data_IF_379395763004
#
_entry.id   IF_379395763004
#
_cell.length_a   1.000
_cell.length_b   1.000
_cell.length_c   1.000
_cell.angle_alpha   90.00
_cell.angle_beta   90.00
_cell.angle_gamma   90.00
#
_symmetry.space_group_name_H-M   'P 1'
#
loop_
_entity.id
_entity.type
_entity.pdbx_description
1 polymer ?
#
# COMPACT_ATOMS: atom_id res chain seq x y z
N UNK A 1 -34.60 -63.14 -35.20
CA UNK A 1 -33.99 -61.76 -35.20
C UNK A 1 -33.16 -61.73 -34.02
N UNK A 2 -31.81 -62.19 -34.08
CA UNK A 2 -30.76 -62.10 -33.17
C UNK A 2 -30.30 -60.96 -32.52
N UNK A 3 -31.18 -59.93 -31.58
CA UNK A 3 -30.31 -59.26 -30.76
C UNK A 3 -29.07 -59.06 -30.31
N UNK A 4 -28.15 -58.94 -30.91
CA UNK A 4 -26.24 -58.30 -30.88
C UNK A 4 -26.39 -58.16 -29.27
N UNK A 5 -25.45 -58.71 -27.99
CA UNK A 5 -25.86 -57.93 -27.28
C UNK A 5 -24.24 -57.03 -27.60
N UNK A 6 -24.00 -55.92 -26.83
CA UNK A 6 -22.78 -55.01 -26.74
C UNK A 6 -21.69 -55.84 -25.84
N UNK A 7 -20.62 -56.50 -26.51
CA UNK A 7 -19.59 -56.83 -25.53
C UNK A 7 -18.93 -56.36 -24.74
N UNK A 8 -17.84 -57.19 -23.24
CA UNK A 8 -17.72 -56.60 -23.07
C UNK A 8 -16.56 -55.39 -23.00
N UNK A 9 -15.78 -55.50 -23.97
CA UNK A 9 -14.66 -54.97 -24.57
C UNK A 9 -15.03 -53.44 -25.05
N UNK A 10 -16.69 -53.72 -25.75
CA UNK A 10 -17.21 -52.32 -26.11
C UNK A 10 -17.96 -51.55 -24.86
N UNK A 11 -18.16 -52.10 -24.12
CA UNK A 11 -18.57 -50.80 -22.65
C UNK A 11 -17.32 -50.39 -22.00
N UNK A 12 -16.29 -51.61 -21.88
CA UNK A 12 -14.87 -50.91 -21.55
C UNK A 12 -14.21 -49.33 -22.66
N UNK A 13 -14.06 -49.73 -23.32
CA UNK A 13 -13.86 -48.70 -24.11
C UNK A 13 -14.68 -47.37 -24.32
N UNK A 14 -16.14 -47.61 -23.94
CA UNK A 14 -16.73 -46.51 -24.10
C UNK A 14 -16.58 -45.60 -22.87
N UNK A 15 -16.27 -46.74 -21.32
CA UNK A 15 -16.30 -46.25 -20.16
C UNK A 15 -14.88 -45.32 -20.02
N UNK A 16 -13.93 -45.79 -21.15
CA UNK A 16 -12.67 -45.47 -20.98
C UNK A 16 -12.39 -43.63 -21.79
N UNK A 17 -13.06 -43.88 -22.72
CA UNK A 17 -13.59 -42.31 -23.22
C UNK A 17 -14.64 -41.61 -22.88
N UNK A 18 -15.61 -42.00 -22.31
CA UNK A 18 -15.81 -41.10 -21.36
C UNK A 18 -14.88 -40.58 -20.04
N UNK A 19 -14.18 -41.17 -19.49
CA UNK A 19 -13.46 -40.95 -18.51
C UNK A 19 -12.31 -39.85 -18.62
N UNK A 20 -11.66 -40.15 -20.35
CA UNK A 20 -10.69 -39.04 -20.57
C UNK A 20 -11.60 -37.64 -20.82
N UNK A 21 -13.10 -38.02 -21.67
CA UNK A 21 -13.66 -36.66 -21.83
C UNK A 21 -14.10 -36.00 -20.85
N UNK A 22 -14.76 -36.68 -19.65
CA UNK A 22 -14.61 -35.84 -18.11
C UNK A 22 -13.55 -34.99 -17.68
N UNK A 23 -12.52 -36.13 -17.98
CA UNK A 23 -10.63 -35.59 -17.10
C UNK A 23 -10.87 -34.38 -17.87
N UNK A 24 -10.73 -34.17 -19.21
CA UNK A 24 -10.59 -32.78 -20.03
C UNK A 24 -11.31 -31.72 -19.78
N UNK A 25 -12.72 -32.20 -19.91
CA UNK A 25 -13.69 -30.49 -19.33
C UNK A 25 -13.29 -30.63 -18.14
N UNK A 26 -13.18 -31.57 -17.18
CA UNK A 26 -12.73 -30.56 -15.50
C UNK A 26 -11.73 -30.13 -15.82
N UNK A 27 -10.16 -29.99 -16.24
CA UNK A 27 -9.25 -29.82 -16.55
C UNK A 27 -9.40 -28.00 -16.97
N UNK A 28 -10.19 -28.02 -18.27
CA UNK A 28 -10.66 -26.84 -18.66
C UNK A 28 -11.20 -25.55 -18.07
N UNK A 29 -12.25 -26.20 -17.33
CA UNK A 29 -13.32 -25.01 -16.73
C UNK A 29 -12.23 -24.03 -16.02
N UNK A 30 -11.32 -24.58 -14.37
CA UNK A 30 -10.17 -24.09 -13.94
C UNK A 30 -9.18 -23.24 -14.78
N UNK A 31 -8.38 -23.75 -15.87
CA UNK A 31 -8.25 -22.82 -16.98
C UNK A 31 -8.43 -21.84 -17.28
N UNK A 32 -9.71 -21.47 -17.78
CA UNK A 32 -10.73 -20.93 -18.38
C UNK A 32 -11.01 -19.94 -17.47
N UNK A 33 -11.82 -20.08 -15.99
CA UNK A 33 -11.78 -19.15 -15.18
C UNK A 33 -10.10 -17.98 -14.50
N UNK A 34 -9.18 -18.88 -14.63
CA UNK A 34 -8.47 -18.02 -14.12
C UNK A 34 -7.96 -17.71 -15.40
N UNK A 35 -7.98 -17.61 -16.50
CA UNK A 35 -7.62 -16.67 -17.20
C UNK A 35 -8.46 -15.48 -17.95
N UNK A 36 -9.80 -15.77 -17.53
CA UNK A 36 -10.84 -14.71 -17.88
C UNK A 36 -10.80 -13.61 -16.68
N UNK A 37 -10.50 -14.33 -15.74
CA UNK A 37 -10.20 -13.63 -14.40
C UNK A 37 -8.90 -12.98 -14.45
N UNK A 38 -7.80 -13.35 -14.86
CA UNK A 38 -6.76 -12.43 -15.34
C UNK A 38 -7.13 -11.13 -16.37
N UNK A 39 -7.78 -11.60 -17.24
CA UNK A 39 -8.43 -10.62 -18.91
C UNK A 39 -9.14 -9.72 -17.99
N UNK A 40 -10.15 -10.12 -17.05
CA UNK A 40 -10.70 -8.81 -16.48
C UNK A 40 -9.80 -7.87 -15.00
N UNK A 41 -8.68 -8.67 -14.92
CA UNK A 41 -7.94 -7.85 -14.00
C UNK A 41 -6.82 -6.96 -14.74
N UNK A 42 -6.33 -7.58 -15.56
CA UNK A 42 -5.55 -6.81 -16.77
C UNK A 42 -6.37 -5.71 -17.22
N UNK A 43 -7.57 -5.29 -17.63
CA UNK A 43 -8.65 -4.55 -18.19
C UNK A 43 -8.86 -3.31 -16.83
N UNK A 44 -9.49 -3.97 -16.05
CA UNK A 44 -10.24 -2.78 -14.82
C UNK A 44 -8.95 -2.43 -14.15
N UNK A 45 -7.92 -3.15 -13.90
CA UNK A 45 -6.77 -2.62 -13.43
C UNK A 45 -6.65 -0.86 -13.31
N UNK A 46 -5.62 -1.11 -14.71
CA UNK A 46 -5.59 0.62 -14.93
C UNK A 46 -6.48 1.81 -15.07
N UNK A 47 -8.32 1.20 -14.90
CA UNK A 47 -9.13 2.10 -14.58
C UNK A 47 -9.51 2.33 -13.28
N UNK A 48 -9.23 1.15 -12.26
CA UNK A 48 -9.40 1.76 -10.63
C UNK A 48 -8.50 2.49 -10.63
N UNK A 49 -7.14 2.24 -10.86
CA UNK A 49 -6.06 3.56 -10.94
C UNK A 49 -6.39 4.55 -11.29
N UNK A 50 -6.88 4.84 -12.55
CA UNK A 50 -7.47 6.41 -13.59
C UNK A 50 -8.17 7.09 -12.15
N UNK A 51 -9.37 5.86 -11.81
CA UNK A 51 -10.41 6.56 -10.94
C UNK A 51 -10.12 6.90 -9.62
N UNK A 52 -8.70 6.00 -9.03
CA UNK A 52 -8.12 6.64 -7.47
C UNK A 52 -7.44 7.83 -7.88
N UNK A 53 -6.77 8.15 -8.90
CA UNK A 53 -6.03 8.94 -9.16
C UNK A 53 -7.07 10.55 -9.46
N UNK A 54 -7.70 10.55 -9.82
CA UNK A 54 -9.23 11.38 -10.05
C UNK A 54 -9.65 11.77 -8.64
N UNK A 55 -9.81 10.53 -7.23
CA UNK A 55 -10.27 10.73 -6.10
C UNK A 55 -9.26 11.54 -5.48
N UNK A 56 -7.85 11.51 -5.81
CA UNK A 56 -6.60 11.79 -5.33
C UNK A 56 -6.76 13.22 -5.36
N UNK A 57 -6.64 13.81 -6.89
CA UNK A 57 -6.47 14.85 -7.75
C UNK A 57 -7.63 15.95 -7.24
N UNK A 58 -8.86 15.42 -6.70
CA UNK A 58 -9.72 16.29 -6.46
C UNK A 58 -9.97 16.70 -4.87
N UNK A 59 -8.87 15.89 -3.78
CA UNK A 59 -8.25 16.64 -2.73
C UNK A 59 -7.02 17.68 -2.25
N UNK A 60 -6.16 16.69 -3.18
CA UNK A 60 -4.76 16.96 -3.00
C UNK A 60 -4.11 18.07 -4.32
N UNK A 61 -3.49 19.05 -4.36
CA UNK A 61 -2.62 19.48 -5.31
C UNK A 61 -1.11 19.33 -4.67
N UNK A 62 -0.36 19.58 -6.33
CA UNK A 62 1.02 19.23 -6.03
C UNK A 62 1.68 20.38 -4.66
N UNK A 63 1.26 21.43 -4.88
CA UNK A 63 1.60 22.67 -3.79
C UNK A 63 1.31 22.27 -3.04
N UNK A 64 0.11 21.17 -2.20
CA UNK A 64 -0.05 21.26 -0.55
C UNK A 64 1.19 19.69 -0.10
N UNK A 65 2.20 19.59 -0.55
CA UNK A 65 2.95 18.89 -0.20
C UNK A 65 4.57 19.64 -0.21
N UNK A 66 4.77 19.23 1.44
CA UNK A 66 6.00 19.93 1.62
C UNK A 66 7.13 19.86 2.14
N UNK A 67 8.56 20.00 2.59
CA UNK A 67 9.49 19.03 2.80
C UNK A 67 9.53 18.57 4.42
N UNK A 68 10.48 17.73 3.90
CA UNK A 68 10.70 17.51 5.77
C UNK A 68 11.75 18.35 6.58
N UNK A 69 12.39 19.41 5.40
CA UNK A 69 13.44 20.03 6.19
C UNK A 69 12.30 21.20 7.17
N UNK A 70 11.28 21.68 6.44
CA UNK A 70 10.30 22.43 7.42
C UNK A 70 9.74 22.26 8.23
N UNK A 71 9.87 21.06 8.62
CA UNK A 71 9.92 20.37 9.95
C UNK A 71 10.51 20.13 11.29
N UNK A 72 12.20 20.96 10.20
CA UNK A 72 13.48 20.67 10.95
C UNK A 72 13.93 18.91 10.95
N UNK A 73 13.01 18.13 9.87
CA UNK A 73 13.45 16.72 9.84
C UNK A 73 14.52 16.68 9.12
N UNK A 74 15.70 16.04 9.05
CA UNK A 74 16.60 15.95 8.19
C UNK A 74 17.03 14.16 7.95
N UNK A 75 17.12 13.47 6.98
CA UNK A 75 17.35 12.95 6.61
C UNK A 75 16.43 11.46 7.42
N UNK A 76 15.16 11.34 7.50
CA UNK A 76 14.55 10.46 8.27
C UNK A 76 13.96 9.31 7.57
N UNK A 77 15.39 8.35 7.70
CA UNK A 77 15.41 6.80 7.21
C UNK A 77 16.61 7.05 6.72
N UNK A 78 17.66 6.41 7.59
CA UNK A 78 19.38 5.77 7.08
C UNK A 78 19.16 4.51 6.63
N UNK A 79 18.50 4.07 5.72
CA UNK A 79 18.52 2.94 4.58
C UNK A 79 17.45 3.03 3.14
N UNK A 80 16.66 4.02 3.49
CA UNK A 80 16.53 4.92 2.13
C UNK A 80 17.57 5.14 1.44
N UNK A 81 17.56 5.57 0.38
CA UNK A 81 18.86 6.12 -0.46
C UNK A 81 18.35 7.76 -0.05
N UNK A 82 18.84 8.59 0.66
CA UNK A 82 19.04 9.52 0.73
C UNK A 82 18.47 10.71 -0.60
N UNK A 83 17.60 11.68 -0.82
CA UNK A 83 17.19 12.47 -1.51
C UNK A 83 18.04 13.72 -1.83
N UNK A 84 17.75 14.38 -2.56
CA UNK A 84 18.41 16.01 -2.92
C UNK A 84 17.59 16.48 -1.50
N UNK A 85 18.10 17.49 -1.04
CA UNK A 85 16.98 18.42 -0.27
C UNK A 85 15.76 19.10 -0.91
N UNK A 86 14.62 18.53 0.15
CA UNK A 86 13.45 19.10 -0.26
C UNK A 86 12.73 17.53 -0.86
N UNK A 87 13.27 17.19 -1.14
CA UNK A 87 12.70 15.92 -1.98
C UNK A 87 12.80 14.83 -0.69
N UNK A 88 11.86 13.36 -1.11
CA UNK A 88 11.72 12.41 -0.24
C UNK A 88 11.43 10.89 -1.10
N UNK A 89 11.70 9.85 -0.56
CA UNK A 89 11.24 8.51 -0.60
C UNK A 89 9.86 8.28 -0.64
N UNK A 90 9.39 7.02 -1.06
CA UNK A 90 8.20 6.87 -1.20
C UNK A 90 7.79 6.69 0.51
N UNK A 91 6.43 7.24 0.51
CA UNK A 91 6.07 7.10 2.03
C UNK A 91 4.16 7.24 1.51
N UNK A 92 3.86 6.19 2.90
CA UNK A 92 2.45 6.12 2.88
C UNK A 92 2.13 7.08 3.68
N UNK A 93 0.60 7.36 3.36
CA UNK A 93 -0.38 8.31 4.36
C UNK A 93 -1.02 7.61 5.71
N UNK A 94 -1.74 8.48 6.23
CA UNK A 94 -1.99 7.79 7.34
C UNK A 94 -3.06 6.72 7.46
N UNK A 95 -3.47 5.92 7.81
CA UNK A 95 -4.63 4.93 7.33
C UNK A 95 -5.35 4.48 9.00
N UNK A 96 -6.66 5.33 9.16
CA UNK A 96 -7.36 4.59 10.59
C UNK A 96 -7.63 2.92 10.32
N UNK A 97 -7.63 2.55 11.60
CA UNK A 97 -8.25 1.08 11.52
C UNK A 97 -9.20 0.80 12.85
N UNK A 98 -10.23 1.99 12.99
CA UNK A 98 -11.43 2.01 13.28
C UNK A 98 -12.36 3.26 13.26
N UNK A 99 -13.64 2.69 13.43
CA UNK A 99 -14.31 3.68 13.61
C UNK A 99 -14.43 4.89 14.91
N UNK A 100 -13.97 5.89 14.52
CA UNK A 100 -14.48 7.05 15.55
C UNK A 100 -15.27 7.63 14.54
N UNK A 101 -16.07 8.12 15.33
CA UNK A 101 -16.74 8.99 16.02
C UNK A 101 -18.13 9.42 16.75
N UNK A 102 -18.45 8.87 17.68
CA UNK A 102 -19.68 9.40 18.42
C UNK A 102 -19.06 11.12 18.84
N UNK A 103 -19.70 12.04 18.80
CA UNK A 103 -19.54 13.60 19.42
C UNK A 103 -18.67 14.24 18.67
N UNK A 104 -18.54 14.13 17.49
CA UNK A 104 -18.11 15.55 16.46
C UNK A 104 -19.21 16.52 16.37
N UNK A 105 -19.08 17.67 16.54
CA UNK A 105 -20.38 18.85 16.39
C UNK A 105 -21.17 18.07 14.69
N UNK A 106 -20.39 17.32 14.10
CA UNK A 106 -21.40 16.77 13.26
C UNK A 106 -22.54 15.95 14.06
N UNK A 107 -23.68 16.89 14.59
CA UNK A 107 -24.59 16.47 15.11
C UNK A 107 -25.84 15.93 14.91
N UNK A 108 -25.56 14.60 13.99
CA UNK A 108 -26.55 13.82 13.21
C UNK A 108 -26.21 12.24 13.15
N UNK A 109 -25.74 12.12 14.39
CA UNK A 109 -26.12 10.66 15.21
C UNK A 109 -26.09 9.68 14.42
N UNK A 110 -25.23 9.28 13.22
CA UNK A 110 -24.95 8.18 12.57
C UNK A 110 -23.62 8.07 12.57
N UNK A 111 -22.77 7.10 13.60
CA UNK A 111 -21.48 6.73 13.29
C UNK A 111 -21.31 5.96 11.75
N UNK A 112 -20.61 6.79 10.80
CA UNK A 112 -20.05 6.55 9.83
C UNK A 112 -18.49 5.45 10.13
N UNK A 113 -18.55 4.12 9.67
CA UNK A 113 -17.75 3.10 10.09
C UNK A 113 -16.71 3.50 8.79
N UNK A 114 -16.33 4.44 8.95
CA UNK A 114 -14.51 5.07 8.22
C UNK A 114 -13.38 4.57 8.28
N UNK A 115 -13.61 3.17 8.96
CA UNK A 115 -12.28 2.34 8.92
C UNK A 115 -11.65 1.44 7.78
N UNK A 116 -10.59 2.08 7.84
CA UNK A 116 -9.49 2.05 6.36
C UNK A 116 -9.42 3.45 5.90
N UNK A 117 -10.06 4.36 5.89
CA UNK A 117 -9.84 5.59 5.23
C UNK A 117 -8.54 5.85 5.54
N UNK A 118 -7.40 6.76 4.66
CA UNK A 118 -6.58 7.23 4.34
C UNK A 118 -6.56 9.09 4.69
N UNK A 119 -6.11 9.06 5.71
CA UNK A 119 -5.03 10.53 6.06
C UNK A 119 -3.95 11.11 5.43
N UNK A 120 -3.79 11.63 4.06
CA UNK A 120 -2.50 12.00 3.33
C UNK A 120 -1.76 13.18 4.70
N UNK A 121 -2.00 13.74 5.13
CA UNK A 121 -1.10 14.46 5.79
C UNK A 121 -0.81 14.40 7.47
N UNK A 122 -2.21 13.20 7.64
CA UNK A 122 -2.11 12.96 9.50
C UNK A 122 -2.34 13.99 10.16
N UNK A 123 -3.48 15.16 9.80
CA UNK A 123 -4.17 16.17 10.18
C UNK A 123 -5.20 16.16 11.43
N UNK A 124 -5.24 14.37 10.99
CA UNK A 124 -6.32 14.66 12.22
C UNK A 124 -5.74 13.91 13.99
N UNK A 125 -4.34 13.20 13.16
CA UNK A 125 -3.64 13.13 14.13
C UNK A 125 -3.00 13.82 14.89
N UNK A 126 -2.60 14.76 14.28
CA UNK A 126 -2.02 16.14 14.74
C UNK A 126 -3.06 16.73 15.69
N UNK A 127 -3.88 17.37 15.11
CA UNK A 127 -5.23 17.99 15.89
C UNK A 127 -5.62 17.41 17.24
N UNK A 128 -5.93 15.87 17.09
CA UNK A 128 -6.33 15.55 18.48
C UNK A 128 -5.26 15.00 19.15
N UNK A 129 -3.82 15.08 18.81
CA UNK A 129 -2.49 15.42 19.53
C UNK A 129 -2.47 16.42 20.33
N UNK A 130 -2.61 17.81 19.50
CA UNK A 130 -2.59 19.04 20.33
C UNK A 130 -4.00 19.77 21.07
N UNK A 131 -4.88 18.77 20.81
CA UNK A 131 -6.26 19.11 21.75
C UNK A 131 -6.79 20.25 20.87
N UNK A 132 -6.79 20.41 19.89
CA UNK A 132 -7.36 21.01 18.65
C UNK A 132 -8.42 20.85 17.68
N UNK A 133 -8.62 19.68 17.98
CA UNK A 133 -10.18 18.73 17.46
C UNK A 133 -11.20 18.30 18.35
N UNK A 134 -12.65 18.18 17.55
CA UNK A 134 -13.73 17.66 18.42
C UNK A 134 -13.24 16.49 18.74
N UNK A 135 -12.19 15.78 18.73
CA UNK A 135 -11.76 14.64 19.00
C UNK A 135 -10.84 14.17 20.10
N UNK A 136 -11.13 14.57 21.22
CA UNK A 136 -10.43 14.37 22.66
C UNK A 136 -10.46 12.83 22.87
N UNK A 137 -10.47 12.24 21.99
CA UNK A 137 -10.60 10.64 22.44
C UNK A 137 -10.02 9.93 21.19
N UNK A 138 -9.26 10.47 20.16
CA UNK A 138 -8.73 9.66 19.10
C UNK A 138 -7.28 8.67 19.62
N UNK A 139 -7.62 7.32 19.84
CA UNK A 139 -6.69 6.66 20.10
C UNK A 139 -5.20 6.41 19.16
N UNK A 140 -4.07 6.86 19.34
CA UNK A 140 -3.33 6.81 18.71
C UNK A 140 -2.79 5.37 18.38
N UNK A 141 -3.04 4.26 19.71
CA UNK A 141 -2.99 2.77 19.18
C UNK A 141 -3.85 2.48 17.57
N UNK A 142 -4.99 3.04 17.56
CA UNK A 142 -5.27 2.63 16.64
C UNK A 142 -5.34 3.21 15.10
N UNK A 143 -4.25 4.15 14.90
CA UNK A 143 -4.05 4.90 13.59
C UNK A 143 -2.24 4.01 13.33
N UNK A 144 -2.40 3.97 11.74
CA UNK A 144 -1.01 3.46 11.14
C UNK A 144 -0.49 4.55 10.48
N UNK A 145 1.03 5.04 11.06
CA UNK A 145 1.26 5.83 10.41
C UNK A 145 2.73 5.49 10.02
N UNK A 146 3.60 5.77 8.96
CA UNK A 146 5.12 6.03 8.74
C UNK A 146 6.14 6.16 9.74
N UNK A 147 5.63 7.56 10.28
CA UNK A 147 5.87 7.99 11.48
C UNK A 147 6.33 7.94 12.57
N UNK A 148 6.67 7.65 13.57
CA UNK A 148 6.52 7.35 14.91
C UNK A 148 6.78 8.06 15.94
N UNK A 149 6.15 8.68 17.12
CA UNK A 149 6.05 9.79 17.90
C UNK A 149 7.46 9.68 18.67
N UNK A 150 8.33 8.78 18.95
CA UNK A 150 9.36 8.30 20.33
C UNK A 150 10.28 8.93 19.73
N UNK A 151 10.70 9.92 18.58
CA UNK A 151 12.08 9.75 18.21
C UNK A 151 12.53 11.38 17.78
N UNK A 152 11.27 12.32 17.82
CA UNK A 152 11.29 13.85 17.65
C UNK A 152 10.93 14.26 18.68
N UNK A 153 11.93 14.83 19.27
CA UNK A 153 12.18 15.72 20.55
C UNK A 153 11.59 17.16 20.72
N UNK A 154 10.49 17.18 19.76
CA UNK A 154 9.29 18.17 20.05
C UNK A 154 8.15 17.96 19.38
N UNK A 155 6.95 17.74 20.23
CA UNK A 155 5.79 18.00 19.54
C UNK A 155 5.56 18.71 18.15
N UNK A 156 6.18 20.05 17.78
CA UNK A 156 6.22 20.82 17.15
C UNK A 156 6.98 20.42 15.68
N UNK A 157 7.77 19.38 15.84
CA UNK A 157 8.18 19.04 14.43
C UNK A 157 7.71 17.51 13.59
N UNK A 158 6.47 17.06 14.84
CA UNK A 158 5.60 15.94 14.63
C UNK A 158 4.92 16.02 13.14
N UNK A 159 5.44 15.02 11.94
CA UNK A 159 4.60 14.42 11.17
C UNK A 159 4.57 13.28 11.13
N UNK A 160 3.08 13.46 11.12
CA UNK A 160 2.26 11.37 10.88
C UNK A 160 1.83 11.54 9.80
N UNK A 161 1.76 11.72 9.18
CA UNK A 161 1.13 11.62 7.55
C UNK A 161 2.34 11.93 6.13
N UNK A 162 2.20 12.85 5.30
CA UNK A 162 2.88 13.15 4.14
C UNK A 162 3.23 14.59 4.74
N UNK A 163 4.70 14.78 4.50
CA UNK A 163 4.70 16.91 4.82
C UNK A 163 4.24 17.55 4.14
N UNK A 164 2.94 18.30 4.73
CA UNK A 164 2.17 19.20 4.03
C UNK A 164 3.07 20.51 4.04
N UNK A 165 2.51 21.21 3.15
CA UNK A 165 3.48 22.77 2.79
C UNK A 165 2.99 23.37 3.52
N UNK A 166 4.07 23.80 4.89
CA UNK A 166 3.75 25.12 5.48
C UNK A 166 3.65 26.41 4.95
N UNK A 167 4.39 26.87 3.95
CA UNK A 167 4.46 27.92 3.84
C UNK A 167 3.03 28.16 3.57
N UNK A 168 2.48 27.21 2.23
CA UNK A 168 1.22 27.63 1.46
C UNK A 168 -0.52 27.55 2.76
N UNK A 169 -0.13 26.88 3.57
CA UNK A 169 -1.43 26.65 4.93
C UNK A 169 -1.16 27.33 5.71
N UNK A 170 -0.10 27.68 6.03
CA UNK A 170 0.36 28.68 7.53
C UNK A 170 1.32 29.65 7.23
N UNK A 171 1.01 30.78 6.53
CA UNK A 171 1.93 31.64 6.29
C UNK A 171 2.78 32.26 6.74
N UNK A 172 2.32 32.52 8.13
CA UNK A 172 2.37 33.60 9.18
C UNK A 172 3.74 32.49 10.47
N UNK A 173 3.55 31.28 9.96
CA UNK A 173 4.94 30.35 10.57
C UNK A 173 6.17 30.73 9.90
N UNK A 174 6.75 31.63 10.64
CA UNK A 174 8.08 31.90 10.50
C UNK A 174 8.92 30.47 10.93
N UNK A 175 9.54 29.98 10.02
CA UNK A 175 10.35 28.68 9.69
C UNK A 175 11.23 28.43 10.94
N UNK A 176 11.49 29.22 11.94
CA UNK A 176 12.07 28.86 13.12
C UNK A 176 10.99 28.44 14.57
N UNK A 177 9.42 28.94 14.40
CA UNK A 177 9.03 28.90 15.77
C UNK A 177 8.54 27.80 15.31
N UNK A 178 8.37 26.95 16.73
CA UNK A 178 7.98 25.78 16.86
C UNK A 178 6.57 25.33 17.26
N UNK A 179 5.92 24.76 16.63
CA UNK A 179 4.29 24.15 16.58
C UNK A 179 3.79 24.65 18.14
N UNK A 180 4.21 24.93 19.27
CA UNK A 180 3.48 25.05 20.52
C UNK A 180 3.16 26.32 20.40
N UNK A 181 3.02 27.43 19.53
CA UNK A 181 2.42 28.64 19.70
C UNK A 181 0.90 28.14 18.95
N UNK A 182 0.99 27.19 18.97
CA UNK A 182 -0.67 26.81 18.42
C UNK A 182 -1.72 26.98 20.08
N UNK A 183 -0.51 26.82 21.30
CA UNK A 183 -1.37 27.04 22.62
C UNK A 183 -1.57 28.41 23.13
N UNK A 184 -1.62 29.29 22.20
CA UNK A 184 -2.15 30.68 22.89
C UNK A 184 -3.78 30.35 22.01
N UNK A 185 -4.26 29.48 22.68
CA UNK A 185 -5.67 29.26 22.07
C UNK A 185 -6.48 30.03 24.03
N UNK A 186 -6.79 31.31 23.69
CA UNK A 186 -8.08 31.86 24.14
C UNK A 186 -9.59 31.13 23.74
N UNK A 187 -9.75 29.81 22.80
CA UNK A 187 -10.58 29.98 22.30
C UNK A 187 -11.30 30.64 21.72
N UNK A 188 -11.03 32.04 20.79
CA UNK A 188 -11.42 32.45 19.74
C UNK A 188 -10.33 31.93 18.80
N UNK A 189 -11.32 31.98 17.72
CA UNK A 189 -11.32 31.06 16.07
C UNK A 189 -10.39 32.77 16.33
N UNK A 190 -9.26 32.68 15.62
CA UNK A 190 -8.91 33.87 14.78
C UNK A 190 -9.85 34.22 13.34
N UNK A 191 -10.60 34.86 13.56
CA UNK A 191 -11.45 35.37 12.66
C UNK A 191 -10.67 36.69 12.01
N UNK A 192 -10.18 36.24 10.98
CA UNK A 192 -9.78 37.25 10.33
C UNK A 192 -11.33 37.17 9.08
N UNK A 193 -11.71 38.24 9.38
CA UNK A 193 -13.25 38.36 8.89
C UNK A 193 -14.36 37.73 8.76
N UNK A 194 -13.75 36.09 9.75
CA UNK A 194 -15.15 35.54 10.10
C UNK A 194 -15.47 34.32 9.19
N UNK A 195 -14.07 34.37 8.30
CA UNK A 195 -13.47 32.73 7.88
C UNK A 195 -12.75 32.33 8.54
N UNK A 196 -13.26 30.69 8.92
CA UNK A 196 -12.24 29.64 9.93
C UNK A 196 -11.14 29.75 8.90
N UNK A 197 -10.13 30.00 8.83
CA UNK A 197 -8.72 29.81 8.49
C UNK A 197 -8.83 28.06 8.42
N UNK A 198 -8.81 27.46 7.41
CA UNK A 198 -8.40 26.17 7.55
C UNK A 198 -7.54 25.66 7.55
N UNK A 199 -6.48 25.81 8.21
CA UNK A 199 -5.21 25.82 8.49
C UNK A 199 -4.52 24.71 8.10
N UNK A 200 -5.21 24.13 7.09
CA UNK A 200 -4.29 22.47 6.50
C UNK A 200 -4.92 22.11 5.70
N UNK A 201 -5.16 21.38 4.75
CA UNK A 201 -5.69 20.83 3.95
C UNK A 201 -6.34 19.51 4.19
N UNK A 202 -7.84 19.64 4.15
CA UNK A 202 -8.59 18.05 4.64
C UNK A 202 -8.37 17.07 3.65
N UNK A 203 -7.42 16.15 3.60
CA UNK A 203 -6.99 15.45 2.72
C UNK A 203 -7.62 13.92 2.83
N UNK A 204 -8.52 13.88 3.43
CA UNK A 204 -9.41 12.29 3.60
C UNK A 204 -9.80 12.12 2.96
N UNK A 205 -9.78 10.66 2.33
CA UNK A 205 -10.39 9.38 1.72
C UNK A 205 -10.83 8.61 2.71
N UNK A 206 -11.94 8.65 2.26
CA UNK A 206 -12.67 7.56 3.31
C UNK A 206 -12.81 6.21 2.79
N UNK A 207 -13.22 4.75 3.14
CA UNK A 207 -12.54 3.79 2.53
C UNK A 207 -14.26 3.37 1.40
N UNK A 208 -14.79 4.11 1.67
CA UNK A 208 -15.85 3.54 -0.01
C UNK A 208 -15.15 4.31 -0.99
N UNK A 209 -14.80 5.62 -0.67
CA UNK A 209 -14.00 5.73 -2.21
C UNK A 209 -13.10 5.17 -2.49
N UNK A 210 -12.16 4.77 -1.91
CA UNK A 210 -10.94 3.28 -2.12
C UNK A 210 -11.64 2.32 -2.86
N UNK A 211 -12.88 1.79 -2.95
CA UNK A 211 -13.65 0.81 -3.53
C UNK A 211 -14.20 1.35 -5.29
N UNK A 212 -13.87 -0.33 -5.85
CA UNK A 212 -14.28 -0.18 -6.87
C UNK A 212 -15.18 -1.22 -7.24
N UNK A 213 -16.64 -0.60 -8.25
CA UNK A 213 -17.29 -0.10 -8.13
C UNK A 213 -17.13 1.36 -7.21
N UNK A 214 -17.02 2.03 -7.00
CA UNK A 214 -17.17 3.71 -6.21
C UNK A 214 -18.50 3.30 -5.39
N UNK A 215 -18.62 2.92 -3.77
CA UNK A 215 -19.90 3.13 -3.41
C UNK A 215 -19.84 4.50 -3.27
N UNK A 216 -21.59 4.71 -2.63
CA UNK A 216 -21.85 6.17 -1.92
C UNK A 216 -21.48 6.00 -0.41
N UNK A 217 -21.26 7.11 -0.31
CA UNK A 217 -20.58 6.71 1.30
C UNK A 217 -21.77 6.51 2.19
N UNK A 218 -21.45 5.54 3.33
CA UNK A 218 -22.05 4.79 4.06
C UNK A 218 -23.33 5.44 4.92
N UNK A 219 -23.38 6.60 4.70
CA UNK A 219 -24.23 7.29 5.27
C UNK A 219 -25.47 7.29 4.49
N UNK A 220 -25.88 6.91 3.41
CA UNK A 220 -27.01 6.61 2.69
C UNK A 220 -27.49 5.21 2.62
N UNK A 221 -26.68 4.32 3.56
CA UNK A 221 -27.19 3.23 3.76
C UNK A 221 -27.64 2.90 5.01
N UNK A 222 -27.87 3.70 5.87
CA UNK A 222 -28.25 3.48 7.45
C UNK A 222 -30.08 4.26 7.88
N UNK A 223 -30.12 4.81 6.08
CA UNK A 223 -31.72 5.26 6.45
C UNK A 223 -32.83 4.15 6.21
N UNK A 224 -32.94 3.78 7.33
CA UNK A 224 -34.19 2.87 7.39
C UNK A 224 -35.08 2.17 6.46
N UNK A 225 -34.58 2.22 5.25
CA UNK A 225 -35.06 1.11 4.49
C UNK A 225 -34.85 -0.31 4.16
N UNK A 226 -35.35 -1.22 5.56
CA UNK A 226 -34.78 -2.34 5.25
C UNK A 226 -35.43 -3.26 4.09
N UNK A 227 -36.16 -2.90 3.23
CA UNK A 227 -36.34 -3.91 2.01
C UNK A 227 -36.14 -2.76 0.41
N UNK A 228 -34.83 -1.99 0.71
CA UNK A 228 -34.33 -0.98 -0.83
C UNK A 228 -33.23 -1.03 -1.40
N UNK A 229 -33.14 -0.85 -2.29
CA UNK A 229 -32.06 -0.85 -3.10
C UNK A 229 -30.79 -0.40 -2.56
N UNK A 230 -31.16 0.32 -1.22
CA UNK A 230 -29.82 0.60 -0.47
C UNK A 230 -29.16 -0.35 0.01
N UNK A 231 -29.76 -1.07 0.43
CA UNK A 231 -29.51 -2.56 1.16
C UNK A 231 -28.78 -3.18 -0.21
N UNK A 232 -29.28 -3.43 -1.27
CA UNK A 232 -28.61 -4.11 -2.16
C UNK A 232 -26.99 -3.36 -2.55
N UNK A 233 -27.24 -2.78 -2.64
CA UNK A 233 -25.65 -1.68 -2.80
C UNK A 233 -24.45 -1.55 -1.52
N UNK A 234 -25.19 -1.68 -0.13
CA UNK A 234 -24.63 -2.05 0.45
C UNK A 234 -23.93 -3.60 0.63
N UNK A 235 -24.71 -4.57 -0.01
CA UNK A 235 -24.51 -5.63 0.19
C UNK A 235 -23.55 -6.13 -1.07
N UNK A 236 -23.12 -4.99 -2.53
CA UNK A 236 -22.46 -5.35 -3.77
C UNK A 236 -20.52 -5.44 -2.48
N UNK A 237 -20.04 -6.57 -2.78
CA UNK A 237 -18.59 -6.35 -2.14
C UNK A 237 -18.03 -5.48 -2.87
N UNK A 238 -16.97 -4.93 -2.77
CA UNK A 238 -15.87 -3.81 -3.82
C UNK A 238 -15.36 -5.17 -4.52
N UNK A 239 -15.06 -5.31 -5.81
CA UNK A 239 -14.31 -6.23 -6.55
C UNK A 239 -12.97 -5.64 -6.54
N UNK A 240 -12.89 -4.59 -6.60
CA UNK A 240 -10.75 -4.04 -6.47
C UNK A 240 -11.43 -2.86 -5.00
N UNK A 241 -10.25 -2.81 -4.50
CA UNK A 241 -9.70 -1.62 -3.40
C UNK A 241 -8.29 -1.27 -3.87
N UNK A 242 -8.08 -0.29 -3.43
CA UNK A 242 -7.16 0.59 -3.77
C UNK A 242 -6.17 1.26 -2.55
N UNK A 243 -5.04 1.46 -2.76
CA UNK A 243 -4.26 2.00 -1.72
C UNK A 243 -3.16 2.86 -2.41
N UNK A 244 -2.74 3.88 -2.03
CA UNK A 244 -1.39 4.81 -2.69
C UNK A 244 -0.54 5.34 -1.34
N UNK A 245 0.39 5.89 -2.39
CA UNK A 245 2.05 6.22 -1.81
C UNK A 245 2.49 7.50 -2.51
N UNK A 246 2.85 8.13 -1.54
CA UNK A 246 3.43 9.49 -2.66
C UNK A 246 4.64 9.68 -2.37
N UNK A 247 5.53 10.07 -3.25
CA UNK A 247 6.81 10.49 -3.57
C UNK A 247 6.88 11.83 -3.82
N UNK A 248 8.02 13.01 -3.07
CA UNK A 248 8.20 13.89 -3.97
C UNK A 248 9.89 13.84 -4.79
N UNK A 249 10.01 13.73 -6.14
CA UNK A 249 10.68 13.66 -7.08
C UNK A 249 11.06 14.75 -8.09
N UNK A 250 12.08 15.55 -7.72
CA UNK A 250 12.80 16.59 -8.69
C UNK A 250 11.69 17.69 -8.83
N UNK A 251 11.18 18.08 -7.14
CA UNK A 251 10.57 18.64 -6.96
C UNK A 251 8.96 18.46 -7.16
N UNK A 252 8.65 17.56 -7.85
CA UNK A 252 7.46 17.04 -8.04
C UNK A 252 6.60 15.66 -7.30
N UNK A 253 5.47 15.97 -7.05
CA UNK A 253 4.70 14.73 -6.64
C UNK A 253 4.39 13.80 -7.33
N UNK A 254 4.50 12.98 -7.06
CA UNK A 254 4.47 11.35 -7.72
C UNK A 254 3.61 10.50 -6.45
N UNK A 255 2.60 9.86 -7.29
CA UNK A 255 1.89 9.01 -6.73
C UNK A 255 1.69 7.64 -7.19
N UNK A 256 2.07 6.73 -6.60
CA UNK A 256 2.08 5.12 -6.90
C UNK A 256 0.52 4.52 -6.01
N UNK A 257 -0.30 4.12 -7.22
CA UNK A 257 -1.80 3.57 -7.09
C UNK A 257 -1.67 2.04 -7.18
N UNK A 258 -1.86 1.40 -5.64
CA UNK A 258 -2.18 0.07 -5.66
C UNK A 258 -3.38 -0.64 -5.48
N UNK A 259 -3.42 -1.59 -7.22
CA UNK A 259 -4.93 -1.89 -7.10
C UNK A 259 -4.67 -3.40 -6.60
N UNK A 260 -5.65 -3.98 -6.02
CA UNK A 260 -6.11 -5.33 -5.73
C UNK A 260 -7.11 -5.80 -5.26
N UNK A 261 -7.40 -7.07 -5.27
CA UNK A 261 -8.42 -7.64 -4.97
C UNK A 261 -8.54 -8.17 -3.83
N UNK A 262 -9.93 -8.50 -2.92
CA UNK A 262 -10.30 -8.99 -1.79
C UNK A 262 -10.95 -10.27 -1.97
N UNK A 263 -10.37 -11.38 -1.46
CA UNK A 263 -10.75 -13.17 -0.90
C UNK A 263 -11.37 -12.50 -0.10
N UNK A 264 -12.55 -13.05 0.96
CA UNK A 264 -12.87 -13.62 2.07
C UNK A 264 -13.18 -15.14 2.24
N UNK A 265 -11.97 -15.04 2.96
CA UNK A 265 -11.81 -16.97 3.26
C UNK A 265 -12.55 -17.24 4.74
N UNK A 266 -13.69 -17.18 4.84
CA UNK A 266 -14.05 -17.62 6.12
C UNK A 266 -14.49 -16.55 6.96
N UNK A 267 -14.38 -15.39 7.04
CA UNK A 267 -15.13 -14.09 7.46
C UNK A 267 -16.51 -13.64 6.84
N UNK A 268 -17.02 -13.34 8.06
CA UNK A 268 -18.38 -12.93 7.73
C UNK A 268 -18.46 -11.96 6.79
N UNK A 269 -19.18 -12.25 6.05
CA UNK A 269 -19.57 -11.25 4.71
C UNK A 269 -20.17 -10.04 4.47
N UNK A 270 -18.79 -8.95 5.34
CA UNK A 270 -18.88 -7.78 5.56
C UNK A 270 -18.16 -7.07 4.86
N UNK A 271 -18.12 -5.86 4.19
CA UNK A 271 -17.53 -4.87 3.76
C UNK A 271 -15.84 -5.02 3.93
N UNK A 272 -15.20 -4.84 2.86
CA UNK A 272 -13.43 -5.04 3.20
C UNK A 272 -12.90 -3.82 4.38
N UNK A 273 -12.07 -3.79 5.01
CA UNK A 273 -11.74 -3.10 6.22
C UNK A 273 -10.24 -3.32 5.83
N UNK A 274 -9.38 -2.38 5.84
CA UNK A 274 -7.88 -2.75 5.83
C UNK A 274 -7.70 -3.07 7.58
N UNK A 275 -7.07 -3.76 7.81
CA UNK A 275 -6.57 -4.57 9.55
C UNK A 275 -5.48 -4.00 9.44
N UNK A 276 -5.08 -2.98 11.04
CA UNK A 276 -3.79 -3.08 11.79
C UNK A 276 -2.94 -3.98 11.18
N UNK A 277 -1.64 -3.58 10.73
CA UNK A 277 -0.60 -4.67 11.05
C UNK A 277 -0.08 -5.23 12.25
N UNK A 278 -0.29 -7.17 12.16
CA UNK A 278 0.28 -7.42 12.81
C UNK A 278 1.08 -7.25 14.12
N UNK A 279 0.87 -7.34 15.36
CA UNK A 279 1.83 -7.02 16.37
C UNK A 279 3.36 -7.88 16.75
N UNK A 280 2.96 -8.81 15.54
CA UNK A 280 4.40 -10.02 15.80
C UNK A 280 5.70 -8.96 15.31
N UNK A 281 5.87 -7.50 15.61
CA UNK A 281 7.32 -6.71 15.45
C UNK A 281 7.00 -5.52 15.84
N UNK A 282 6.32 -5.17 16.72
CA UNK A 282 6.29 -3.84 17.27
C UNK A 282 5.62 -2.82 16.23
N UNK A 283 5.07 -3.31 14.78
CA UNK A 283 5.19 -2.43 13.63
C UNK A 283 3.55 -2.05 14.18
N UNK A 284 2.76 -2.27 14.70
CA UNK A 284 1.32 -2.08 14.87
C UNK A 284 0.82 -0.85 14.58
N UNK A 285 1.63 0.05 14.95
CA UNK A 285 1.34 1.41 14.14
C UNK A 285 1.95 2.03 13.32
N UNK A 286 2.70 1.39 12.59
CA UNK A 286 2.45 1.84 10.68
C UNK A 286 1.44 1.31 10.18
N UNK A 287 1.13 1.83 8.93
CA UNK A 287 0.50 1.19 8.03
C UNK A 287 0.67 -0.12 7.19
N UNK A 288 -0.76 -1.02 7.31
CA UNK A 288 -0.60 -2.19 7.13
C UNK A 288 0.06 -2.69 5.30
N UNK A 289 -0.43 -1.31 4.51
CA UNK A 289 -0.22 -1.52 3.25
C UNK A 289 -0.18 -0.59 3.10
N UNK A 290 0.81 -0.55 1.44
CA UNK A 290 1.64 -1.10 1.44
C UNK A 290 2.63 -1.46 2.05
N UNK A 291 3.56 -2.99 2.25
CA UNK A 291 4.45 -3.10 3.21
C UNK A 291 5.81 -2.51 2.64
N UNK A 292 6.55 -2.39 3.44
CA UNK A 292 8.12 -1.81 3.20
C UNK A 292 8.76 -3.16 3.29
N UNK A 293 9.74 -3.53 2.66
CA UNK A 293 10.62 -4.60 2.88
C UNK A 293 11.98 -3.88 2.39
N UNK A 294 13.21 -4.26 3.14
CA UNK A 294 15.04 -3.82 2.81
C UNK A 294 15.47 -5.23 2.39
N UNK A 295 15.98 -5.31 1.26
CA UNK A 295 17.08 -6.11 1.19
C UNK A 295 18.42 -6.05 2.02
N UNK A 296 18.61 -4.57 2.48
CA UNK A 296 19.65 -4.56 3.13
C UNK A 296 19.47 -4.58 4.51
N UNK A 297 20.40 -5.42 5.67
CA UNK A 297 20.17 -5.28 6.86
C UNK A 297 19.83 -3.90 7.16
N UNK A 298 19.02 -3.67 8.31
CA UNK A 298 19.07 -2.08 8.83
C UNK A 298 18.38 -2.01 10.46
N UNK A 299 19.59 -0.73 10.78
CA UNK A 299 19.00 -0.47 12.33
C UNK A 299 17.78 -0.15 12.53
N UNK A 300 17.02 0.19 11.41
CA UNK A 300 15.55 1.32 12.07
C UNK A 300 14.64 0.49 12.34
N UNK A 301 13.49 1.16 13.07
CA UNK A 301 12.25 0.39 13.94
C UNK A 301 11.44 0.49 12.26
N UNK A 302 11.06 0.08 11.65
CA UNK A 302 10.02 0.08 10.12
C UNK A 302 10.73 -0.99 9.05
N UNK A 303 11.54 -0.99 8.13
CA UNK A 303 12.05 -1.86 7.25
C UNK A 303 12.10 -3.34 7.86
N UNK A 304 11.38 -4.22 7.77
CA UNK A 304 11.43 -5.60 7.54
C UNK A 304 12.61 -5.90 6.98
N UNK A 305 13.85 -6.96 7.52
CA UNK A 305 14.70 -7.36 6.86
C UNK A 305 14.39 -8.56 6.06
N UNK A 306 14.16 -8.29 4.67
CA UNK A 306 14.53 -9.37 3.81
C UNK A 306 15.15 -10.32 4.17
N UNK A 307 15.51 -11.51 5.07
CA UNK A 307 16.22 -11.66 6.13
C UNK A 307 17.05 -13.02 4.76
N UNK A 308 16.67 -13.03 3.91
CA UNK A 308 16.97 -14.51 2.71
C UNK A 308 17.86 -13.49 1.74
N UNK A 309 17.78 -12.74 1.06
CA UNK A 309 18.05 -12.51 -0.33
C UNK A 309 19.20 -11.53 -0.49
N UNK A 310 20.44 -11.83 -0.88
CA UNK A 310 21.69 -10.63 -1.18
C UNK A 310 21.07 -9.66 -2.17
N UNK A 311 21.01 -8.34 -1.74
CA UNK A 311 20.33 -6.94 -2.73
C UNK A 311 20.49 -7.32 -4.04
N UNK A 312 18.96 -7.45 -4.22
CA UNK A 312 19.31 -7.75 -6.23
C UNK A 312 20.02 -6.47 -6.69
N UNK A 313 20.58 -6.66 -7.99
CA UNK A 313 21.49 -5.97 -8.98
C UNK A 313 21.02 -6.03 -10.62
N UNK A 314 20.75 -4.66 -10.94
CA UNK A 314 21.35 -5.02 -12.64
C UNK A 314 22.29 -5.67 -12.54
N UNK A 315 22.32 -6.70 -13.85
CA UNK A 315 22.80 -7.71 -14.17
C UNK A 315 23.35 -8.99 -13.22
N UNK A 316 22.29 -8.87 -12.21
CA UNK A 316 22.48 -10.53 -11.47
C UNK A 316 24.03 -10.12 -10.53
N UNK A 317 23.46 -12.14 -10.34
CA UNK A 317 24.91 -12.39 -9.07
C UNK A 317 26.24 -11.91 -9.78
N UNK A 318 26.68 -12.04 -11.40
CA UNK A 318 27.56 -11.66 -11.91
C UNK A 318 27.97 -10.18 -12.34
N UNK A 319 26.72 -9.19 -12.11
CA UNK A 319 27.14 -7.46 -12.37
C UNK A 319 26.80 -7.31 -14.07
N UNK A 320 26.51 -8.81 -14.94
CA UNK A 320 26.47 -8.19 -16.24
C UNK A 320 25.22 -7.72 -16.86
N UNK A 321 24.89 -7.33 -16.98
CA UNK A 321 23.64 -6.86 -17.57
C UNK A 321 23.64 -7.09 -19.05
N UNK A 322 23.94 -7.89 -19.55
CA UNK A 322 24.13 -9.02 -20.98
C UNK A 322 23.24 -10.55 -20.61
N UNK A 323 23.46 -11.11 -19.39
CA UNK A 323 22.45 -12.48 -19.00
C UNK A 323 21.75 -12.33 -18.62
N UNK A 324 20.58 -12.74 -19.59
CA UNK A 324 19.81 -12.32 -19.33
C UNK A 324 19.07 -13.34 -18.31
N UNK A 325 19.55 -14.68 -18.01
CA UNK A 325 19.09 -15.36 -17.03
C UNK A 325 19.11 -15.08 -15.20
N UNK A 326 20.33 -14.24 -15.66
CA UNK A 326 20.86 -14.00 -14.23
C UNK A 326 19.67 -12.81 -13.48
N UNK A 327 19.60 -11.65 -14.23
CA UNK A 327 19.30 -10.78 -14.49
C UNK A 327 17.88 -10.62 -13.98
N UNK A 328 17.05 -11.53 -13.84
CA UNK A 328 15.56 -11.74 -13.39
C UNK A 328 15.83 -12.87 -11.94
N UNK A 329 16.31 -13.29 -11.61
CA UNK A 329 16.67 -14.09 -10.36
C UNK A 329 16.90 -13.15 -9.48
N UNK A 330 16.07 -13.66 -8.38
CA UNK A 330 16.48 -12.74 -7.03
C UNK A 330 17.32 -13.89 -5.95
N UNK A 331 18.82 -13.52 -5.73
CA UNK A 331 19.61 -14.39 -5.14
C UNK A 331 19.13 -14.05 -3.36
N UNK A 332 19.72 -15.62 -3.33
CA UNK A 332 19.27 -15.88 -2.00
C UNK A 332 17.64 -16.78 -2.31
N UNK A 333 16.72 -16.91 -3.06
CA UNK A 333 15.30 -17.43 -2.98
C UNK A 333 15.86 -18.79 -3.53
N UNK A 334 17.00 -19.45 -4.15
CA UNK A 334 17.29 -20.98 -5.02
C UNK A 334 16.20 -21.60 -3.41
N UNK A 335 15.58 -23.34 -4.19
CA UNK A 335 15.41 -24.25 -3.72
C UNK A 335 16.09 -24.34 -2.67
N UNK A 336 16.22 -24.74 -0.94
CA UNK A 336 16.48 -25.66 -0.09
C UNK A 336 17.73 -24.96 0.22
N UNK A 337 18.06 -23.33 0.07
CA UNK A 337 18.67 -22.32 1.21
C UNK A 337 18.18 -22.33 2.28
N UNK A 338 19.48 -22.61 3.01
CA UNK A 338 18.83 -22.63 4.63
C UNK A 338 18.32 -20.95 5.05
N UNK A 339 19.37 -19.95 4.76
CA UNK A 339 19.15 -18.81 5.09
C UNK A 339 17.67 -18.27 4.44
N UNK A 340 16.95 -18.68 3.75
CA UNK A 340 15.71 -18.55 3.07
C UNK A 340 14.68 -18.46 3.95
N UNK A 341 14.31 -19.26 4.96
CA UNK A 341 13.53 -19.16 5.84
C UNK A 341 12.31 -18.67 5.75
N UNK A 342 12.26 -19.26 4.54
CA UNK A 342 10.52 -18.79 3.97
C UNK A 342 9.37 -19.15 4.55
N UNK A 343 8.75 -18.40 4.96
CA UNK A 343 6.77 -18.87 5.53
C UNK A 343 5.94 -18.59 4.79
N UNK A 344 5.08 -19.13 4.27
CA UNK A 344 4.36 -19.15 3.73
C UNK A 344 3.08 -18.36 4.46
N UNK A 345 2.69 -18.24 5.72
CA UNK A 345 2.21 -17.94 6.94
C UNK A 345 2.26 -16.88 7.01
N UNK A 346 3.56 -16.25 7.07
CA UNK A 346 4.27 -14.92 7.36
C UNK A 346 4.26 -13.98 6.44
N UNK A 347 3.41 -13.04 6.19
CA UNK A 347 3.20 -11.84 5.72
C UNK A 347 4.30 -10.97 4.75
N UNK A 348 5.63 -11.28 5.71
CA UNK A 348 6.96 -10.42 5.37
C UNK A 348 7.81 -11.53 4.02
N UNK A 349 7.03 -12.26 4.17
CA UNK A 349 7.51 -13.72 2.78
C UNK A 349 6.40 -12.93 1.89
N UNK A 350 5.43 -12.30 2.01
CA UNK A 350 4.42 -12.35 0.62
C UNK A 350 4.92 -11.58 -0.57
N UNK A 351 5.99 -11.17 -0.68
CA UNK A 351 6.80 -10.68 -1.56
C UNK A 351 7.76 -11.44 -2.56
N UNK A 352 7.61 -12.95 -2.00
CA UNK A 352 8.02 -13.74 -2.73
C UNK A 352 6.94 -14.70 -3.62
N UNK A 353 5.95 -13.96 -3.44
CA UNK A 353 4.71 -14.86 -3.72
C UNK A 353 4.76 -14.75 -5.06
N UNK A 354 3.97 -16.18 -5.69
CA UNK A 354 3.77 -15.96 -7.54
C UNK A 354 2.42 -14.83 -7.52
N UNK A 355 2.85 -14.11 -9.18
CA UNK A 355 2.26 -12.71 -9.34
C UNK A 355 2.15 -11.45 -8.22
N UNK A 356 3.29 -11.69 -7.47
CA UNK A 356 3.11 -10.60 -6.39
C UNK A 356 4.29 -9.53 -7.82
N UNK A 357 3.56 -8.09 -6.96
CA UNK A 357 3.95 -6.57 -7.55
C UNK A 357 4.63 -6.07 -6.20
N UNK A 358 5.54 -5.59 -7.13
CA UNK A 358 7.04 -5.25 -6.32
C UNK A 358 7.04 -3.41 -7.13
N UNK A 359 6.70 -2.37 -6.27
CA UNK A 359 7.45 -0.67 -6.32
C UNK A 359 8.68 -0.49 -5.94
N UNK A 360 9.82 -0.31 -6.88
CA UNK A 360 11.12 0.00 -6.21
C UNK A 360 10.90 1.43 -5.85
N UNK A 361 12.47 1.49 -4.92
CA UNK A 361 12.54 3.29 -5.20
C UNK A 361 13.32 3.73 -6.07
N UNK A 362 13.18 3.26 -7.29
CA UNK A 362 13.19 3.92 -8.61
C UNK A 362 12.10 4.14 -9.75
N UNK A 363 11.08 3.97 -8.76
CA UNK A 363 9.51 4.16 -9.94
C UNK A 363 9.85 2.98 -10.80
N UNK A 364 10.37 1.98 -11.08
CA UNK A 364 10.11 0.72 -11.16
C UNK A 364 9.36 -0.12 -11.20
N UNK A 365 8.37 -0.67 -11.75
CA UNK A 365 7.33 -2.03 -11.44
C UNK A 365 7.56 -3.03 -11.89
N UNK A 366 8.22 -4.20 -10.60
CA UNK A 366 8.53 -5.63 -10.77
C UNK A 366 7.24 -6.26 -11.04
N UNK A 367 7.37 -7.50 -11.79
CA UNK A 367 5.72 -8.70 -11.33
C UNK A 367 6.82 -10.06 -10.96
N UNK A 368 6.65 -10.96 -9.89
CA UNK A 368 7.02 -11.97 -9.85
C UNK A 368 6.33 -13.06 -10.64
N UNK A 369 7.29 -13.47 -11.11
CA UNK A 369 6.69 -14.48 -11.96
C UNK A 369 7.20 -16.37 -11.73
N UNK A 370 8.16 -16.73 -10.99
CA UNK A 370 8.35 -17.48 -10.88
C UNK A 370 8.61 -17.35 -8.91
N UNK A 371 7.26 -17.48 -8.22
CA UNK A 371 7.37 -17.29 -6.97
C UNK A 371 7.37 -18.70 -6.00
N UNK A 372 7.40 -18.51 -4.92
CA UNK A 372 7.26 -19.38 -3.73
C UNK A 372 6.00 -19.83 -2.91
N UNK A 373 5.79 -20.82 -3.08
CA UNK A 373 4.58 -21.15 -2.32
C UNK A 373 4.77 -22.12 -0.69
N UNK A 374 6.16 -22.68 -1.56
CA UNK A 374 7.22 -23.49 -0.52
C UNK A 374 8.12 -23.17 -0.40
N UNK A 375 8.75 -23.87 1.12
CA UNK A 375 10.50 -23.43 0.91
C UNK A 375 11.21 -23.95 0.03
N UNK A 376 10.63 -25.19 -0.42
CA UNK A 376 11.17 -26.12 -1.45
C UNK A 376 11.23 -25.45 -3.06
N UNK A 377 10.18 -24.30 -3.27
CA UNK A 377 10.01 -23.43 -4.41
C UNK A 377 11.29 -22.73 -4.79
N UNK A 378 11.63 -22.05 -6.13
CA UNK A 378 12.17 -20.70 -6.17
C UNK A 378 13.41 -21.08 -7.30
N UNK A 379 14.27 -20.24 -7.70
CA UNK A 379 14.52 -19.15 -7.12
C UNK A 379 13.27 -18.11 -7.74
N UNK A 380 12.93 -16.98 -6.67
CA UNK A 380 11.88 -16.22 -6.91
C UNK A 380 12.25 -15.52 -7.90
N UNK A 381 11.70 -15.23 -9.20
CA UNK A 381 12.21 -14.50 -10.97
C UNK A 381 11.12 -13.35 -11.19
N UNK A 382 11.66 -12.67 -11.70
CA UNK A 382 10.67 -11.29 -12.06
C UNK A 382 10.49 -11.49 -13.46
N UNK A 383 9.42 -11.10 -13.94
CA UNK A 383 9.32 -11.00 -15.52
C UNK A 383 10.17 -9.99 -16.24
N UNK A 384 10.80 -8.77 -15.88
CA UNK A 384 11.65 -8.43 -16.50
C UNK A 384 13.41 -8.33 -15.49
N UNK A 385 14.32 -7.78 -16.33
CA UNK A 385 15.12 -7.84 -15.14
C UNK A 385 15.45 -6.08 -14.82
N UNK A 386 16.05 -6.50 -13.49
CA UNK A 386 16.32 -4.78 -12.60
C UNK A 386 17.16 -3.89 -13.68
N UNK A 387 16.97 -3.28 -13.57
CA UNK A 387 16.81 -2.33 -14.97
C UNK A 387 18.46 -1.37 -14.21
N UNK A 388 19.12 -1.54 -15.00
CA UNK A 388 20.69 -0.51 -14.55
C UNK A 388 20.49 1.09 -15.09
N UNK A 389 19.78 1.60 -13.58
CA UNK A 389 19.89 3.07 -13.24
C UNK A 389 21.19 4.14 -13.70
N UNK A 390 21.48 5.00 -14.49
CA UNK A 390 22.74 5.64 -14.67
C UNK A 390 22.52 6.85 -13.68
N UNK A 391 23.75 6.75 -12.88
CA UNK A 391 23.62 8.13 -11.71
C UNK A 391 23.24 9.17 -12.50
N UNK A 392 22.09 9.91 -12.11
CA UNK A 392 21.93 11.20 -11.82
C UNK A 392 22.00 11.93 -10.29
N UNK A 393 22.59 12.91 -9.98
CA UNK A 393 22.48 14.04 -8.75
C UNK A 393 20.93 13.80 -8.11
N UNK A 394 20.18 13.71 -8.63
CA UNK A 394 18.53 13.08 -8.29
C UNK A 394 18.53 12.37 -7.37
N UNK A 395 18.62 11.22 -7.92
CA UNK A 395 18.93 9.85 -7.42
C UNK A 395 20.60 9.35 -6.82
N UNK A 396 21.27 9.78 -6.60
CA UNK A 396 22.63 9.94 -5.95
C UNK A 396 23.39 11.08 -5.14
N UNK A 397 22.85 12.43 -5.29
CA UNK A 397 22.95 13.73 -4.88
C UNK A 397 24.25 13.20 -3.63
N UNK A 398 24.99 14.05 -3.67
CA UNK A 398 25.81 14.14 -1.79
C UNK A 398 24.56 14.04 -0.72
N UNK A 399 24.28 12.86 0.10
CA UNK A 399 23.67 12.99 0.97
C UNK A 399 24.05 14.32 1.78
N UNK A 400 22.71 14.48 2.72
CA UNK A 400 22.88 15.61 4.12
C UNK A 400 24.14 15.54 4.55
N UNK A 401 25.11 14.14 4.81
CA UNK A 401 26.19 13.68 5.71
C UNK A 401 27.30 13.69 4.36
N UNK A 402 27.33 13.99 3.27
CA UNK A 402 28.99 13.60 2.43
C UNK A 402 28.78 12.56 1.64
N UNK A 403 28.24 11.43 2.75
CA UNK A 403 28.10 10.09 1.85
C UNK A 403 27.88 10.00 0.27
N UNK A 404 28.76 8.77 -0.03
CA UNK A 404 28.20 8.41 -2.14
C UNK A 404 26.37 7.58 -1.12
N UNK A 405 25.50 7.86 -2.04
CA UNK A 405 24.38 7.55 -1.95
C UNK A 405 24.41 6.05 -2.90
N UNK A 406 23.61 5.45 -2.37
CA UNK A 406 23.46 3.52 -2.70
C UNK A 406 23.58 3.30 -4.11
N UNK A 407 24.60 2.40 -4.75
CA UNK A 407 25.01 1.91 -6.14
C UNK A 407 23.75 1.84 -6.72
N UNK A 408 23.66 2.13 -7.97
CA UNK A 408 22.64 2.35 -8.98
C UNK A 408 22.25 1.38 -9.00
N UNK A 409 23.07 -0.08 -9.42
CA UNK A 409 22.57 -1.19 -9.73
C UNK A 409 21.66 -1.79 -8.57
N UNK A 410 21.47 -1.51 -7.94
CA UNK A 410 20.93 -1.75 -7.09
C UNK A 410 19.37 -2.24 -6.17
N UNK A 411 18.87 -2.65 -5.72
CA UNK A 411 17.71 -3.00 -5.31
C UNK A 411 17.17 -2.79 -3.79
N UNK A 412 17.69 -1.65 -2.92
CA UNK A 412 17.84 -1.94 -1.23
C UNK A 412 16.42 -2.16 -0.94
N UNK A 413 15.47 -1.42 -1.56
CA UNK A 413 14.01 -1.86 -0.82
C UNK A 413 13.23 -1.55 -2.01
N UNK A 414 11.82 -2.40 -1.43
CA UNK A 414 10.52 -2.83 -2.66
C UNK A 414 9.40 -2.64 -0.75
N UNK A 415 8.15 -1.92 -1.96
CA UNK A 415 6.89 -1.40 -1.67
C UNK A 415 6.50 -2.69 -2.46
N UNK A 416 4.73 -3.51 -1.53
CA UNK A 416 4.15 -4.82 -2.39
C UNK A 416 2.98 -4.94 -1.15
N UNK A 417 2.12 -5.74 -2.09
CA UNK A 417 0.82 -5.95 -0.91
C UNK A 417 1.10 -7.16 -0.40
N UNK A 418 1.07 -7.42 0.77
CA UNK A 418 0.63 -8.85 2.02
C UNK A 418 -0.15 -9.52 0.84
N UNK A 419 0.51 -11.11 0.81
CA UNK A 419 -0.94 -12.32 0.42
C UNK A 419 -2.20 -12.20 1.24
N UNK A 420 -2.38 -11.69 2.37
CA UNK A 420 -3.37 -11.72 3.57
C UNK A 420 -2.91 -10.48 4.30
N UNK A 421 -4.18 -10.21 4.97
CA UNK A 421 -4.14 -8.93 5.77
C UNK A 421 -4.20 -9.85 7.24
N UNK A 422 -4.13 -8.89 8.30
CA UNK A 422 -4.35 -9.26 9.96
C UNK A 422 -5.92 -9.77 10.27
N UNK A 423 -6.62 -9.63 9.33
CA UNK A 423 -8.26 -10.23 9.34
C UNK A 423 -8.66 -11.18 8.60
N UNK A 424 -7.07 -11.87 8.31
CA UNK A 424 -7.34 -13.08 7.12
C UNK A 424 -7.72 -13.08 6.04
N UNK A 425 -8.22 -11.35 5.43
CA UNK A 425 -8.45 -11.47 4.01
C UNK A 425 -7.47 -11.77 2.62
N UNK A 426 -7.51 -12.52 2.37
CA UNK A 426 -6.86 -12.63 1.10
C UNK A 426 -6.68 -12.10 0.22
N UNK A 427 -5.44 -11.04 -0.45
CA UNK A 427 -5.19 -9.68 -1.34
C UNK A 427 -4.57 -10.29 -2.16
N UNK A 428 -4.64 -10.01 -3.58
CA UNK A 428 -4.28 -10.60 -5.00
C UNK A 428 -3.77 -9.23 -6.02
N UNK A 429 -2.65 -8.75 -5.74
CA UNK A 429 -2.02 -7.60 -6.17
C UNK A 429 -2.79 -8.23 -7.78
N UNK A 430 -3.11 -6.50 -8.16
CA UNK A 430 -4.02 -6.39 -9.86
C UNK A 430 -2.60 -6.00 -10.66
N UNK A 431 -2.74 -4.36 -10.06
CA UNK A 431 -2.01 -3.48 -11.18
C UNK A 431 -1.30 -2.70 -10.01
N UNK A 432 -0.03 -1.85 -10.59
CA UNK A 432 0.48 -0.78 -9.86
C UNK A 432 0.64 0.42 -10.75
N UNK A 433 0.79 1.41 -10.56
CA UNK A 433 1.04 2.71 -11.75
C UNK A 433 1.69 3.29 -10.63
N UNK A 434 2.66 4.14 -11.25
CA UNK A 434 3.15 5.82 -10.47
C UNK A 434 2.88 6.51 -11.78
N UNK A 435 1.90 7.54 -11.06
CA UNK A 435 1.83 8.55 -11.63
C UNK A 435 2.06 10.58 -11.12
N UNK A 436 2.48 11.50 -12.11
CA UNK A 436 2.33 12.52 -11.29
C UNK A 436 1.07 13.19 -11.21
N UNK A 437 0.95 14.13 -9.85
CA UNK A 437 -0.18 14.14 -9.26
C UNK A 437 -0.49 15.50 -9.94
#
# INVERSE_FOLDING_TARGET
MIRRAFTLVEVLLAVFILGIGIISVSALFPAGIVQQRASNDDALGPVVAQHAMGVIRSKVGQDDFGTFEEYGLYDLGGTAPSTIPGDWHWKRPTVYFQPQLTGVGWTDGNVEDDTGAIDVFGTLLLNAELGLGPTNNLNLSRVGSEFSTDGLGNAANRVYGIPVNRRKWDPDLNTSTPLWIFADYDGDSIEDNGELLERQPNAIITQAERWWPAMPPSRLLTGGDPAGEANELARRKPQFVWDCMFRRFEGRILVAVFVYRVGTAGVEAGPYRVAQASSISGLSSFPSMPRFGSFVATTIPGPIALTAAATPRAGGVDGNVGTRADNVAIPGTNPGTPTAGFNATNDLYAWQAPNQLWLDQWNDIHRVVGGRRTSADGPVTLARPISAKVPSAVYFGVGANGLPLADPGTLPVIWYLPTEDANGASISPVYITVMEL
#
